data_IF_267031287067
#
_entry.id   IF_267031287067
#
_cell.length_a   1.000
_cell.length_b   1.000
_cell.length_c   1.000
_cell.angle_alpha   90.00
_cell.angle_beta   90.00
_cell.angle_gamma   90.00
#
_symmetry.space_group_name_H-M   'P 1'
#
loop_
_entity.id
_entity.type
_entity.pdbx_description
1 polymer ?
#
# COMPACT_ATOMS: atom_id res chain seq x y z
N UNK A 1 -24.24 -0.65 1.10
CA UNK A 1 -23.92 -1.75 1.32
C UNK A 1 -22.32 -1.45 1.79
N UNK A 2 -21.58 -1.88 3.18
CA UNK A 2 -20.41 -1.19 3.42
C UNK A 2 -19.65 -2.42 3.10
N UNK A 3 -18.23 -2.02 3.43
CA UNK A 3 -17.23 -3.34 2.56
C UNK A 3 -17.86 -4.26 4.00
N UNK A 4 -18.05 -4.15 5.26
CA UNK A 4 -18.16 -5.49 6.04
C UNK A 4 -19.52 -6.60 5.48
N UNK A 5 -20.57 -5.74 4.75
CA UNK A 5 -21.65 -6.36 4.52
C UNK A 5 -20.78 -7.04 2.94
N UNK A 6 -20.29 -6.31 2.49
CA UNK A 6 -19.81 -7.11 0.77
C UNK A 6 -19.41 -8.40 0.98
N UNK A 7 -17.96 -7.91 2.05
CA UNK A 7 -17.23 -9.46 2.55
C UNK A 7 -18.08 -10.58 3.29
N UNK A 8 -19.32 -10.10 3.98
CA UNK A 8 -20.11 -11.11 4.63
C UNK A 8 -21.11 -12.09 3.77
N UNK A 9 -21.46 -11.37 2.39
CA UNK A 9 -22.62 -11.63 1.71
C UNK A 9 -21.81 -12.36 0.58
N UNK A 10 -20.22 -12.12 0.59
CA UNK A 10 -19.47 -13.00 -0.47
C UNK A 10 -18.73 -14.40 0.24
N UNK A 11 -19.12 -14.72 1.50
CA UNK A 11 -19.30 -16.00 2.23
C UNK A 11 -20.24 -16.76 2.18
N UNK A 12 -21.59 -15.97 2.24
CA UNK A 12 -22.94 -16.47 2.71
C UNK A 12 -22.95 -17.99 1.40
N UNK A 13 -23.00 -17.46 0.05
CA UNK A 13 -23.69 -18.47 -0.64
C UNK A 13 -22.60 -17.93 -2.40
N UNK A 14 -22.37 -19.06 -2.63
CA UNK A 14 -21.84 -19.37 -4.00
C UNK A 14 -22.24 -18.46 -5.42
N UNK A 15 -23.52 -18.50 -5.36
CA UNK A 15 -24.47 -17.65 -6.25
C UNK A 15 -24.23 -15.99 -6.18
N UNK A 16 -24.55 -15.79 -4.99
CA UNK A 16 -24.32 -14.47 -4.37
C UNK A 16 -23.09 -14.02 -4.48
N UNK A 17 -21.81 -14.62 -4.14
CA UNK A 17 -20.39 -14.18 -4.55
C UNK A 17 -20.17 -14.26 -6.10
N UNK A 18 -20.87 -15.30 -7.42
CA UNK A 18 -20.75 -15.09 -8.43
C UNK A 18 -20.88 -13.57 -9.33
N UNK A 19 -22.51 -13.07 -8.27
CA UNK A 19 -22.96 -12.28 -8.81
C UNK A 19 -22.28 -10.89 -8.44
N UNK A 20 -21.34 -10.67 -7.19
CA UNK A 20 -20.76 -9.44 -6.67
C UNK A 20 -19.42 -9.80 -7.30
N UNK A 21 -19.11 -10.95 -7.56
CA UNK A 21 -17.65 -10.70 -8.66
C UNK A 21 -18.10 -9.39 -9.51
N UNK A 22 -18.93 -9.48 -10.53
CA UNK A 22 -19.53 -9.01 -11.57
C UNK A 22 -19.67 -7.74 -10.97
N UNK A 23 -20.43 -7.38 -9.72
CA UNK A 23 -19.97 -6.02 -8.95
C UNK A 23 -19.03 -5.28 -8.20
N UNK A 24 -18.19 -6.47 -8.07
CA UNK A 24 -16.64 -6.11 -7.50
C UNK A 24 -15.87 -5.43 -8.95
N UNK A 25 -15.74 -6.15 -9.71
CA UNK A 25 -15.30 -5.46 -11.08
C UNK A 25 -15.92 -3.84 -11.30
N UNK A 26 -16.73 -3.63 -11.40
CA UNK A 26 -17.05 -2.42 -11.08
C UNK A 26 -17.15 -1.55 -10.41
N UNK A 27 -16.82 -1.65 -8.98
CA UNK A 27 -16.93 -1.08 -7.87
C UNK A 27 -15.39 -0.94 -7.42
N UNK A 28 -14.31 -1.93 -7.98
CA UNK A 28 -13.17 -1.41 -7.38
C UNK A 28 -12.35 -1.70 -8.47
N UNK A 29 -12.63 -0.97 -9.66
CA UNK A 29 -11.70 -0.61 -10.93
C UNK A 29 -10.77 -0.26 -10.82
N UNK A 30 -9.54 -0.89 -10.76
CA UNK A 30 -8.48 -0.61 -10.40
C UNK A 30 -7.71 0.07 -11.72
N UNK A 31 -7.83 -0.26 -12.65
CA UNK A 31 -7.69 0.66 -13.62
C UNK A 31 -8.01 1.81 -14.07
N UNK A 32 -9.28 2.26 -13.36
CA UNK A 32 -9.88 3.70 -13.04
C UNK A 32 -8.81 4.63 -12.21
N UNK A 33 -8.50 3.47 -10.74
CA UNK A 33 -7.58 3.78 -9.73
C UNK A 33 -6.02 4.65 -10.39
N UNK A 34 -5.75 3.41 -11.05
CA UNK A 34 -4.14 3.52 -11.59
C UNK A 34 -4.49 4.64 -12.60
N UNK A 35 -5.29 4.56 -13.72
CA UNK A 35 -5.37 5.44 -14.91
C UNK A 35 -4.81 7.40 -14.75
N UNK A 36 -4.65 7.80 -13.40
CA UNK A 36 -4.50 9.11 -13.41
C UNK A 36 -2.65 8.79 -13.31
N UNK A 37 -1.85 7.74 -13.05
CA UNK A 37 -0.79 7.87 -12.83
C UNK A 37 0.33 6.81 -14.12
N UNK A 38 -1.01 6.29 -14.86
CA UNK A 38 -0.64 5.53 -16.07
C UNK A 38 -1.76 5.55 -17.07
N UNK A 39 -1.00 5.62 -18.32
CA UNK A 39 -1.80 5.81 -19.67
C UNK A 39 -2.15 4.47 -19.81
N UNK A 40 -0.93 3.42 -19.47
CA UNK A 40 -0.93 1.51 -19.96
C UNK A 40 -0.62 0.82 -18.48
N UNK A 41 -2.36 1.17 -18.11
CA UNK A 41 -2.72 0.55 -17.03
C UNK A 41 -2.23 -1.10 -16.50
N UNK A 42 -2.77 -1.53 -17.91
CA UNK A 42 -3.01 -3.06 -18.09
C UNK A 42 -1.56 -3.33 -18.22
N UNK A 43 -0.25 -2.80 -18.41
CA UNK A 43 1.13 -2.82 -18.83
C UNK A 43 1.64 -2.95 -17.87
N UNK A 44 1.25 -1.54 -16.07
CA UNK A 44 1.90 -1.79 -15.25
C UNK A 44 1.15 -3.16 -14.51
N UNK A 45 0.39 -3.57 -14.07
CA UNK A 45 -0.75 -4.57 -14.19
C UNK A 45 0.33 -5.77 -14.64
N UNK A 46 0.39 -6.22 -15.79
CA UNK A 46 1.63 -7.09 -15.74
C UNK A 46 3.12 -7.19 -15.43
N UNK A 47 3.19 -6.33 -15.70
CA UNK A 47 4.98 -5.69 -14.87
C UNK A 47 4.88 -6.23 -12.98
N UNK A 48 3.38 -6.01 -12.56
CA UNK A 48 3.03 -6.52 -11.46
C UNK A 48 2.95 -7.81 -11.09
N UNK A 49 2.22 -8.27 -11.85
CA UNK A 49 2.70 -9.77 -11.81
C UNK A 49 3.56 -10.33 -11.93
N UNK A 50 4.75 -10.17 -12.89
CA UNK A 50 6.23 -10.83 -12.87
C UNK A 50 6.97 -10.12 -11.84
N UNK A 51 6.71 -9.16 -10.82
CA UNK A 51 7.72 -9.03 -10.52
C UNK A 51 7.47 -9.26 -8.85
N UNK A 52 5.74 -9.16 -8.86
CA UNK A 52 5.11 -9.37 -7.21
C UNK A 52 5.06 -7.90 -6.74
N UNK A 53 4.88 -7.21 -6.96
CA UNK A 53 5.11 -5.87 -6.52
C UNK A 53 3.33 -5.34 -5.88
N UNK A 54 3.69 -4.56 -5.29
CA UNK A 54 2.52 -4.09 -4.27
C UNK A 54 1.88 -2.80 -3.89
N UNK A 55 1.24 -2.30 -4.65
CA UNK A 55 0.59 -0.96 -4.59
C UNK A 55 -0.79 -1.00 -3.57
N UNK A 56 -0.03 -0.09 -2.38
CA UNK A 56 -0.30 0.02 -0.62
C UNK A 56 -0.84 1.46 -0.59
N UNK A 57 -0.83 1.85 1.21
CA UNK A 57 -0.68 3.51 1.37
C UNK A 57 -1.82 4.07 1.16
N UNK A 58 -2.09 5.09 0.35
CA UNK A 58 -2.91 5.73 0.66
C UNK A 58 -3.95 5.36 -0.91
N UNK A 59 -3.08 5.09 -1.86
CA UNK A 59 -3.53 4.27 -3.09
C UNK A 59 -4.51 3.25 -2.54
N UNK A 60 -4.26 2.43 -2.26
CA UNK A 60 -5.13 1.12 -1.48
C UNK A 60 -6.08 1.39 -0.69
N UNK A 61 -6.17 1.99 0.21
CA UNK A 61 -6.87 2.92 1.28
C UNK A 61 -8.37 3.39 0.38
N UNK A 62 -7.69 4.40 -0.91
CA UNK A 62 -8.62 5.01 -1.80
C UNK A 62 -9.85 3.58 -2.45
N UNK A 63 -9.19 2.57 -3.05
CA UNK A 63 -10.13 1.60 -3.52
C UNK A 63 -10.81 0.88 -2.48
N UNK A 64 -10.77 0.70 -1.73
CA UNK A 64 -11.57 -0.16 -0.43
C UNK A 64 -12.62 0.98 0.17
N UNK A 65 -12.33 2.55 0.34
CA UNK A 65 -12.95 3.40 0.26
C UNK A 65 -13.69 4.02 -0.29
N UNK A 66 -13.18 3.98 -1.67
CA UNK A 66 -14.33 4.41 -2.90
C UNK A 66 -14.48 5.74 -2.76
N UNK A 67 -13.15 6.25 -2.44
CA UNK A 67 -12.84 7.54 -2.10
C UNK A 67 -11.51 8.60 -3.00
N UNK A 68 -11.81 9.74 -3.38
CA UNK A 68 -10.68 10.07 -4.29
C UNK A 68 -9.91 11.34 -3.61
N UNK A 69 -8.71 11.20 -3.07
CA UNK A 69 -7.50 12.02 -2.18
C UNK A 69 -7.38 12.88 -3.20
N UNK A 70 -7.18 14.02 -3.00
CA UNK A 70 -6.87 15.10 -3.71
C UNK A 70 -5.29 14.86 -3.52
N UNK A 71 -4.71 15.13 -4.53
CA UNK A 71 -3.20 15.16 -4.32
C UNK A 71 -2.21 13.97 -3.85
N UNK A 72 -3.21 12.18 -3.54
CA UNK A 72 -2.73 11.58 -3.26
C UNK A 72 -1.58 10.74 -4.29
N UNK A 73 -0.08 10.36 -3.73
CA UNK A 73 0.71 9.73 -4.33
C UNK A 73 0.51 8.33 -4.75
N UNK A 74 1.06 7.67 -5.94
CA UNK A 74 0.73 6.30 -5.91
C UNK A 74 2.33 5.61 -5.04
N UNK A 75 1.78 4.82 -4.07
CA UNK A 75 2.96 3.81 -3.66
C UNK A 75 2.79 2.51 -4.38
N UNK A 76 4.23 2.52 -4.70
CA UNK A 76 4.59 0.95 -5.50
C UNK A 76 5.91 0.30 -4.67
N UNK A 77 5.27 -0.68 -3.96
CA UNK A 77 6.02 -1.58 -2.97
C UNK A 77 6.61 -2.88 -3.78
N UNK A 78 8.21 -2.74 -4.08
CA UNK A 78 8.47 -4.12 -4.61
C UNK A 78 9.96 -4.42 -4.17
N UNK A 79 10.52 -5.87 -3.80
CA UNK A 79 11.61 -6.47 -3.68
C UNK A 79 12.97 -6.03 -4.20
N UNK A 80 14.30 -5.89 -3.71
CA UNK A 80 15.04 -5.26 -4.80
C UNK A 80 15.46 -5.96 -6.29
N UNK A 81 15.31 -6.90 -6.18
CA UNK A 81 15.80 -7.85 -7.31
C UNK A 81 14.66 -7.23 -8.36
N UNK A 82 13.46 -6.55 -8.14
CA UNK A 82 12.91 -6.52 -9.19
C UNK A 82 12.40 -4.90 -9.43
N UNK A 83 13.17 -4.13 -8.87
CA UNK A 83 12.84 -2.56 -8.54
C UNK A 83 13.24 -2.41 -10.00
N UNK A 84 14.12 -2.15 -10.57
CA UNK A 84 14.34 -1.60 -12.26
C UNK A 84 13.21 -2.28 -13.08
N UNK A 85 12.78 -3.47 -13.00
CA UNK A 85 11.63 -3.85 -14.11
C UNK A 85 10.32 -2.60 -13.84
N UNK A 86 10.41 -2.30 -12.88
CA UNK A 86 9.25 -1.14 -12.14
C UNK A 86 9.70 -0.11 -12.48
N UNK A 87 10.93 0.60 -12.11
CA UNK A 87 11.32 1.72 -12.96
C UNK A 87 11.29 1.84 -14.02
N UNK A 88 11.86 1.36 -15.20
CA UNK A 88 11.68 1.02 -16.42
C UNK A 88 10.08 1.31 -17.12
N UNK A 89 9.26 0.40 -16.46
CA UNK A 89 8.25 0.79 -16.39
C UNK A 89 7.67 2.41 -16.74
N UNK A 90 7.97 2.97 -15.38
CA UNK A 90 7.65 4.19 -14.86
C UNK A 90 8.19 5.50 -15.46
N UNK A 91 9.53 5.12 -16.01
CA UNK A 91 10.47 5.97 -17.12
C UNK A 91 10.24 5.56 -18.13
N UNK A 92 10.22 4.93 -18.87
CA UNK A 92 10.31 4.41 -20.23
C UNK A 92 9.08 4.44 -20.75
N UNK A 93 7.61 3.93 -20.32
CA UNK A 93 6.80 3.74 -20.79
C UNK A 93 5.81 4.86 -20.56
N UNK A 94 5.88 5.40 -19.20
CA UNK A 94 5.15 6.01 -18.75
C UNK A 94 5.89 8.11 -18.60
N UNK A 95 7.24 7.86 -19.11
CA UNK A 95 7.84 9.50 -19.47
C UNK A 95 7.98 9.86 -17.70
N UNK A 96 8.22 9.29 -16.92
CA UNK A 96 8.04 9.87 -15.36
C UNK A 96 9.48 10.22 -15.14
N UNK A 97 10.13 11.37 -14.82
CA UNK A 97 11.60 11.83 -14.11
C UNK A 97 11.23 11.59 -13.03
N UNK A 98 12.63 10.78 -12.39
CA UNK A 98 13.36 10.27 -11.10
C UNK A 98 13.47 11.77 -10.39
N UNK A 99 13.70 11.81 -9.09
CA UNK A 99 13.35 13.20 -8.56
C UNK A 99 14.22 12.57 -7.08
N UNK A 100 15.88 12.63 -7.16
CA UNK A 100 17.15 12.08 -5.88
C UNK A 100 16.68 12.74 -4.89
N UNK A 101 16.80 12.10 -3.99
CA UNK A 101 16.05 12.40 -2.69
C UNK A 101 17.81 12.88 -2.01
N UNK A 102 18.67 12.28 -2.59
CA UNK A 102 20.49 12.73 -2.22
C UNK A 102 20.90 13.26 -3.38
N UNK A 103 21.73 13.97 -3.42
CA UNK A 103 23.00 14.43 -4.22
C UNK A 103 23.89 13.62 -4.98
N UNK A 104 23.98 13.10 -4.60
CA UNK A 104 25.21 11.70 -5.55
C UNK A 104 24.37 10.48 -5.83
N UNK A 105 23.75 10.21 -6.05
CA UNK A 105 22.16 9.44 -6.56
C UNK A 105 21.57 10.09 -7.61
N UNK A 106 21.82 10.39 -8.77
CA UNK A 106 21.51 10.75 -9.93
C UNK A 106 20.70 9.74 -10.32
N UNK A 107 20.64 8.45 -10.23
CA UNK A 107 19.91 7.77 -10.84
C UNK A 107 18.98 6.64 -10.03
N UNK A 108 18.26 5.68 -10.57
CA UNK A 108 17.70 5.25 -9.40
C UNK A 108 18.33 3.76 -9.01
N UNK A 109 18.87 3.62 -10.20
CA UNK A 109 20.19 2.09 -10.44
C UNK A 109 21.45 2.46 -9.18
N UNK A 110 21.69 3.60 -9.24
CA UNK A 110 22.80 4.08 -8.33
C UNK A 110 22.45 4.33 -6.92
N UNK A 111 20.72 4.79 -7.00
CA UNK A 111 20.20 4.72 -5.42
C UNK A 111 20.00 3.03 -4.90
N UNK A 112 19.25 2.40 -5.46
CA UNK A 112 19.25 1.15 -5.24
C UNK A 112 20.48 0.44 -4.67
N UNK A 113 21.64 0.39 -5.50
CA UNK A 113 22.69 -0.12 -5.78
C UNK A 113 23.97 0.27 -4.41
N UNK A 114 23.46 1.84 -4.05
CA UNK A 114 24.02 2.01 -2.73
C UNK A 114 23.26 2.09 -1.56
N UNK A 115 22.14 1.38 -1.38
CA UNK A 115 21.10 1.52 -0.41
C UNK A 115 21.80 -0.41 -0.23
N UNK A 116 21.63 -1.36 -1.24
CA UNK A 116 21.66 -2.46 -0.73
C UNK A 116 23.70 -2.79 -0.25
N UNK A 117 24.18 -1.98 -0.23
CA UNK A 117 25.79 -2.12 -0.32
C UNK A 117 25.99 -1.37 0.96
N UNK A 118 25.04 -0.57 1.43
CA UNK A 118 25.22 0.46 2.39
C UNK A 118 23.58 0.40 3.79
N UNK A 119 23.31 -0.71 4.13
CA UNK A 119 22.19 -0.79 4.81
C UNK A 119 21.93 0.16 5.88
N UNK A 120 22.92 0.59 6.84
CA UNK A 120 22.74 1.08 7.75
C UNK A 120 22.71 2.91 7.27
N UNK A 121 23.43 3.02 6.02
CA UNK A 121 23.68 4.61 5.79
C UNK A 121 22.35 4.92 5.23
N UNK A 122 21.37 4.11 4.80
CA UNK A 122 20.05 4.21 4.00
C UNK A 122 19.28 3.99 4.95
N UNK A 123 19.10 3.30 5.76
CA UNK A 123 17.53 2.90 6.98
C UNK A 123 17.62 4.39 7.78
N UNK A 124 17.35 5.43 6.89
CA UNK A 124 16.72 6.24 7.74
C UNK A 124 14.89 6.23 7.67
N UNK A 125 14.61 5.26 7.09
CA UNK A 125 12.99 4.88 7.12
C UNK A 125 13.01 3.53 8.46
N UNK A 126 13.09 4.06 9.79
CA UNK A 126 12.70 3.12 10.98
C UNK A 126 11.55 2.34 10.66
N UNK A 127 11.22 1.79 9.30
CA UNK A 127 10.29 0.94 8.42
C UNK A 127 11.20 -0.04 8.55
N UNK A 128 11.42 -1.61 9.40
CA UNK A 128 11.80 -2.84 9.40
C UNK A 128 11.31 -3.33 7.77
N UNK A 129 13.01 -3.10 6.83
CA UNK A 129 12.68 -3.95 5.82
C UNK A 129 12.94 -3.10 4.06
N UNK A 130 12.56 -1.52 4.91
CA UNK A 130 12.86 -0.91 3.49
C UNK A 130 14.19 -0.49 3.08
N UNK A 131 14.55 -0.46 1.85
CA UNK A 131 15.82 -0.51 1.27
C UNK A 131 15.77 0.84 0.71
N UNK A 132 15.13 1.45 -0.28
CA UNK A 132 15.55 2.46 -0.34
C UNK A 132 13.67 3.09 -1.33
N UNK A 133 13.50 4.56 -1.04
CA UNK A 133 12.67 5.21 -1.04
C UNK A 133 12.87 6.02 -3.00
N UNK A 134 12.34 5.50 -4.07
CA UNK A 134 12.66 6.49 -5.09
C UNK A 134 11.41 7.26 -5.46
N UNK A 135 11.74 8.26 -5.69
CA UNK A 135 10.67 9.49 -5.83
C UNK A 135 10.29 9.69 -7.46
N UNK A 136 9.41 9.41 -8.34
CA UNK A 136 9.17 9.61 -9.55
C UNK A 136 7.92 10.78 -9.97
N UNK A 137 8.34 12.16 -10.82
CA UNK A 137 7.53 12.98 -11.16
C UNK A 137 7.00 13.60 -12.67
N UNK A 138 5.96 13.42 -12.62
CA UNK A 138 5.35 13.97 -14.46
C UNK A 138 3.62 14.69 -14.24
N UNK A 139 3.65 15.63 -14.22
CA UNK A 139 2.71 16.57 -14.95
C UNK A 139 2.13 16.84 -13.50
N UNK A 140 2.74 17.24 -12.59
CA UNK A 140 1.99 17.32 -11.05
C UNK A 140 1.35 15.71 -10.20
N UNK A 141 1.74 14.69 -11.49
CA UNK A 141 1.77 13.13 -10.94
C UNK A 141 2.85 12.66 -9.72
N UNK A 142 2.85 11.99 -8.60
CA UNK A 142 3.85 11.59 -8.14
C UNK A 142 3.81 10.23 -8.03
N UNK A 143 4.82 9.08 -8.42
CA UNK A 143 5.08 7.70 -8.14
C UNK A 143 5.68 7.87 -7.01
N UNK A 144 5.90 6.64 -6.29
CA UNK A 144 7.03 6.15 -5.46
C UNK A 144 7.08 4.48 -5.63
N UNK A 145 8.40 4.84 -5.67
CA UNK A 145 8.49 2.83 -6.02
C UNK A 145 9.86 2.60 -4.35
N UNK A 146 8.96 1.63 -3.16
CA UNK A 146 9.29 1.91 -2.05
C UNK A 146 9.94 0.15 -2.08
N UNK A 147 11.52 0.35 -2.41
CA UNK A 147 12.59 -0.93 -2.55
C UNK A 147 12.59 -1.79 -1.16
N UNK A 148 12.20 -3.36 -1.03
CA UNK A 148 12.61 -3.90 0.33
C UNK A 148 13.60 -4.93 -0.32
N UNK A 149 13.97 -4.70 1.20
CA UNK A 149 15.56 -6.22 1.15
C UNK A 149 14.64 -7.27 0.91
N UNK A 150 13.65 -7.49 1.51
CA UNK A 150 13.17 -8.98 1.59
C UNK A 150 11.66 -8.95 0.50
N UNK A 151 10.32 -9.73 1.50
CA UNK A 151 9.01 -9.68 0.19
C UNK A 151 8.33 -8.36 0.63
N UNK A 152 7.65 -7.54 -0.28
CA UNK A 152 7.64 -6.43 -0.05
C UNK A 152 5.88 -6.35 1.11
N UNK A 153 5.83 -7.28 1.22
CA UNK A 153 4.93 -7.78 2.22
C UNK A 153 4.87 -7.57 4.31
N UNK A 154 6.43 -7.76 4.24
CA UNK A 154 7.52 -7.82 5.12
C UNK A 154 6.83 -6.33 5.57
N UNK A 155 7.35 -5.14 4.51
CA UNK A 155 7.08 -3.67 5.13
C UNK A 155 5.87 -3.62 5.14
N UNK A 156 5.02 -3.64 4.31
CA UNK A 156 3.48 -3.23 4.95
C UNK A 156 2.84 -3.94 6.26
N UNK A 157 3.28 -4.94 6.59
CA UNK A 157 3.15 -5.65 8.12
C UNK A 157 3.46 -4.62 8.90
N UNK A 158 4.95 -4.24 9.11
CA UNK A 158 5.29 -3.41 9.75
C UNK A 158 4.78 -1.84 9.66
N UNK A 159 3.80 -1.87 8.96
CA UNK A 159 3.40 -0.25 9.30
C UNK A 159 2.86 0.40 10.41
N UNK A 160 3.10 1.53 10.84
CA UNK A 160 2.79 1.87 12.12
C UNK A 160 1.31 2.25 12.74
N UNK A 161 0.34 1.98 11.80
CA UNK A 161 -1.08 1.80 12.03
C UNK A 161 -1.80 0.98 11.16
N UNK A 162 -3.12 0.31 11.57
CA UNK A 162 -3.96 -0.54 10.73
C UNK A 162 -4.66 0.56 9.49
N UNK A 163 -4.91 1.36 9.50
CA UNK A 163 -5.87 2.14 8.32
C UNK A 163 -4.87 2.18 7.12
N UNK A 164 -3.33 2.41 6.63
CA UNK A 164 -2.89 1.68 5.49
C UNK A 164 -2.79 0.42 5.59
N UNK A 165 -2.71 -0.75 5.98
CA UNK A 165 -2.59 -1.78 6.11
C UNK A 165 -3.71 -2.43 5.01
N UNK A 166 -3.59 -1.88 4.03
CA UNK A 166 -4.54 -2.53 2.91
C UNK A 166 -3.23 -2.22 1.50
N UNK A 167 -3.75 -3.68 0.35
CA UNK A 167 -2.66 -4.29 -0.26
C UNK A 167 -3.11 -4.66 -1.37
N UNK A 168 -3.09 -3.71 -2.77
CA UNK A 168 -3.59 -4.29 -4.39
C UNK A 168 -2.25 -5.08 -4.87
N UNK A 169 -2.60 -6.37 -5.04
CA UNK A 169 -1.57 -7.07 -6.07
C UNK A 169 -1.95 -7.09 -7.45
N UNK A 170 -1.26 -7.81 -8.51
CA UNK A 170 -1.92 -7.85 -9.75
C UNK A 170 -3.54 -8.54 -9.91
N UNK A 171 -3.73 -9.14 -8.61
CA UNK A 171 -5.35 -10.17 -9.08
C UNK A 171 -6.16 -9.92 -7.64
N UNK A 172 -5.81 -9.35 -6.53
CA UNK A 172 -6.64 -9.34 -5.68
C UNK A 172 -6.10 -8.16 -4.97
N UNK A 173 -7.03 -7.05 -4.18
CA UNK A 173 -6.97 -6.06 -2.99
C UNK A 173 -7.25 -7.15 -1.58
N UNK A 174 -6.16 -7.02 -0.66
CA UNK A 174 -6.62 -6.88 0.82
C UNK A 174 -6.68 -6.10 1.76
N UNK A 175 -7.78 -6.31 2.46
CA UNK A 175 -7.17 -5.30 3.35
C UNK A 175 -7.81 -5.77 4.94
N UNK A 176 -6.64 -5.89 5.72
CA UNK A 176 -6.30 -6.47 6.96
C UNK A 176 -7.04 -6.10 8.16
N UNK A 177 -6.91 -4.84 8.00
CA UNK A 177 -8.62 -4.85 8.74
C UNK A 177 -9.54 -3.68 9.08
N UNK A 178 -10.66 -4.22 7.73
CA UNK A 178 -11.66 -4.08 7.00
C UNK A 178 -12.46 -3.18 8.27
N UNK A 179 -12.82 -4.14 8.88
CA UNK A 179 -13.87 -3.40 9.97
C UNK A 179 -13.43 -2.28 10.67
N UNK A 180 -12.47 -2.26 10.97
CA UNK A 180 -11.39 -1.31 12.04
C UNK A 180 -11.60 0.05 11.08
N UNK A 181 -11.32 0.21 9.89
CA UNK A 181 -10.67 1.14 9.15
C UNK A 181 -11.68 1.06 8.55
N UNK A 182 -12.99 0.86 7.55
CA UNK A 182 -13.54 1.18 7.66
C UNK A 182 -15.18 1.60 7.67
N UNK A 183 -15.80 0.41 8.41
CA UNK A 183 -16.46 0.79 9.86
C UNK A 183 -16.65 1.87 10.49
N UNK A 184 -15.85 1.51 11.16
CA UNK A 184 -15.36 2.29 12.56
C UNK A 184 -14.77 3.53 12.38
N UNK A 185 -14.08 3.77 11.22
CA UNK A 185 -13.38 5.17 11.09
C UNK A 185 -12.08 4.94 12.14
N UNK A 186 -11.28 3.44 12.83
CA UNK A 186 -10.47 3.67 13.86
C UNK A 186 -9.33 3.25 13.13
N UNK A 187 -7.91 3.52 13.16
CA UNK A 187 -7.02 3.22 12.91
C UNK A 187 -5.96 2.96 14.55
N UNK A 188 -5.63 1.46 14.60
CA UNK A 188 -4.76 0.77 15.94
C UNK A 188 -3.69 1.50 15.25
N UNK A 189 -2.67 2.06 16.43
CA UNK A 189 -1.19 1.66 16.37
C UNK A 189 -0.88 0.74 16.58
N UNK A 190 0.15 0.18 16.38
CA UNK A 190 1.15 -0.68 16.47
C UNK A 190 2.34 -0.14 17.39
N UNK A 191 2.78 -0.75 18.69
CA UNK A 191 3.76 -0.23 19.37
C UNK A 191 5.44 -0.64 18.61
N UNK A 192 5.59 -1.52 17.52
CA UNK A 192 6.67 -1.54 16.89
C UNK A 192 7.36 0.21 16.19
N UNK A 193 6.25 1.18 16.36
CA UNK A 193 7.05 2.46 16.32
C UNK A 193 7.44 3.26 17.87
N UNK A 194 8.31 2.65 18.72
CA UNK A 194 8.79 2.86 20.11
C UNK A 194 9.96 4.37 19.70
N UNK A 195 10.32 4.02 18.47
CA UNK A 195 11.53 5.31 18.51
C UNK A 195 11.39 6.69 18.11
N UNK A 196 9.70 6.51 17.49
CA UNK A 196 9.39 7.73 16.32
C UNK A 196 8.04 8.64 16.54
N UNK A 197 7.67 8.76 17.73
CA UNK A 197 6.17 9.61 18.16
C UNK A 197 6.38 10.36 17.31
N UNK A 198 7.06 11.58 17.13
CA UNK A 198 7.31 12.62 16.43
C UNK A 198 7.41 12.75 14.59
N UNK A 199 8.51 11.25 14.29
CA UNK A 199 8.08 11.09 12.88
C UNK A 199 7.01 10.60 12.48
N UNK A 200 5.77 10.18 13.15
CA UNK A 200 4.49 9.51 12.68
C UNK A 200 3.34 10.86 12.83
N UNK A 201 3.89 12.22 13.36
CA UNK A 201 2.94 13.14 13.86
C UNK A 201 2.33 13.67 12.63
N UNK A 202 2.92 13.80 11.90
CA UNK A 202 2.69 14.20 10.32
C UNK A 202 1.98 13.19 9.35
N UNK A 203 2.21 12.34 9.41
CA UNK A 203 1.68 10.88 8.79
C UNK A 203 0.37 10.75 9.58
N UNK A 204 0.00 10.65 10.98
CA UNK A 204 -1.20 10.42 11.14
C UNK A 204 -2.11 11.71 11.16
N UNK A 205 -1.67 12.82 10.95
CA UNK A 205 -2.51 13.78 10.58
C UNK A 205 -2.75 13.78 9.30
N UNK A 206 -2.27 13.77 8.37
CA UNK A 206 -2.62 13.14 6.77
C UNK A 206 -3.56 12.18 7.02
N UNK A 207 -4.01 11.26 7.96
CA UNK A 207 -5.33 10.20 8.11
C UNK A 207 -6.49 10.82 8.83
N UNK A 208 -5.64 11.76 9.68
CA UNK A 208 -7.26 11.84 10.74
C UNK A 208 -7.45 12.83 9.87
N UNK A 209 -7.20 14.03 9.25
CA UNK A 209 -7.81 14.95 8.28
C UNK A 209 -8.75 13.77 7.09
N UNK A 210 -8.42 12.85 6.73
CA UNK A 210 -9.71 12.12 6.05
C UNK A 210 -10.38 11.54 7.19
N UNK A 211 -10.68 11.33 8.07
CA UNK A 211 -11.55 11.30 9.12
C UNK A 211 -11.05 9.74 9.92
N UNK A 212 -10.11 9.51 9.63
CA UNK A 212 -9.42 8.52 10.74
C UNK A 212 -8.85 8.48 11.94
N UNK A 213 -9.66 7.99 13.26
CA UNK A 213 -8.88 8.17 14.71
C UNK A 213 -8.23 7.15 14.63
N UNK A 214 -7.28 7.63 15.59
CA UNK A 214 -5.84 6.99 15.47
C UNK A 214 -6.04 6.17 17.74
N UNK A 215 -6.00 5.24 17.64
CA UNK A 215 -5.76 4.72 19.01
C UNK A 215 -5.50 3.79 19.43
N UNK A 216 -4.79 3.57 20.94
CA UNK A 216 -3.73 2.27 21.25
C UNK A 216 -4.54 1.50 21.47
N UNK A 217 -5.46 1.47 21.44
CA UNK A 217 -6.13 -0.26 22.15
C UNK A 217 -7.66 -0.20 21.55
N UNK A 218 -8.25 -0.93 20.95
CA UNK A 218 -9.35 -1.88 20.23
C UNK A 218 -10.06 -2.52 21.24
N UNK A 219 -11.68 -1.64 21.63
CA UNK A 219 -12.40 -3.10 22.62
C UNK A 219 -12.17 -4.78 21.98
N UNK A 220 -12.36 -5.40 22.89
CA UNK A 220 -11.73 -6.91 22.27
C UNK A 220 -10.71 -7.10 21.74
N UNK A 221 -9.56 -6.45 22.02
CA UNK A 221 -8.30 -6.73 21.40
C UNK A 221 -7.60 -7.44 22.64
N UNK A 222 -6.63 -8.80 22.36
CA UNK A 222 -6.57 -9.55 23.44
C UNK A 222 -5.75 -8.58 24.51
N UNK A 223 -6.04 -9.51 26.22
CA UNK A 223 -4.74 -8.55 26.91
C UNK A 223 -3.39 -8.12 27.12
N UNK A 224 -2.94 -9.10 26.07
CA UNK A 224 -1.44 -8.51 25.82
C UNK A 224 -1.15 -8.23 24.62
N UNK A 225 -2.31 -7.61 23.88
CA UNK A 225 -2.06 -6.07 22.81
C UNK A 225 -1.27 -7.08 21.72
N UNK A 226 -1.06 -8.20 21.69
CA UNK A 226 -0.35 -8.85 20.46
C UNK A 226 -2.15 -9.59 19.78
N UNK A 227 -2.11 -8.72 18.39
CA UNK A 227 -3.26 -9.17 17.15
C UNK A 227 -2.46 -10.04 16.29
N UNK A 228 -2.80 -11.16 16.58
CA UNK A 228 -2.05 -12.42 15.81
C UNK A 228 -3.74 -11.99 14.47
N UNK A 229 -2.53 -11.78 13.22
CA UNK A 229 -3.16 -11.47 11.83
C UNK A 229 -2.55 -11.72 10.44
N UNK A 230 -3.15 -12.65 9.99
CA UNK A 230 -2.45 -12.94 8.36
C UNK A 230 -3.18 -12.25 7.42
N UNK A 231 -2.51 -12.41 5.95
CA UNK A 231 -3.18 -12.27 4.75
C UNK A 231 -4.09 -13.56 4.36
N UNK A 232 -5.25 -13.37 4.25
CA UNK A 232 -6.26 -14.09 3.93
C UNK A 232 -7.03 -14.63 5.21
N UNK A 233 -6.99 -14.45 6.39
CA UNK A 233 -7.15 -14.58 7.94
C UNK A 233 -8.88 -14.61 7.52
N UNK A 234 -9.69 -14.96 8.73
CA UNK A 234 -11.38 -15.00 8.49
C UNK A 234 -11.06 -13.58 8.73
N UNK A 235 -10.93 -12.47 9.09
CA UNK A 235 -10.74 -10.89 9.14
C UNK A 235 -10.17 -10.22 8.31
N UNK A 236 -9.99 -10.83 7.12
CA UNK A 236 -9.24 -10.03 6.01
C UNK A 236 -10.27 -9.77 4.74
N UNK A 237 -10.53 -8.66 4.41
CA UNK A 237 -11.12 -8.92 3.48
C UNK A 237 -10.49 -8.88 1.99
N UNK A 238 -10.84 -9.78 1.65
CA UNK A 238 -10.10 -9.96 -0.06
C UNK A 238 -11.37 -9.65 -1.30
N UNK A 239 -10.85 -9.17 -2.21
CA UNK A 239 -11.19 -8.45 -3.28
C UNK A 239 -10.57 -8.98 -4.98
N UNK A 240 -11.47 -9.91 -5.61
CA UNK A 240 -10.98 -10.13 -7.44
C UNK A 240 -10.48 -9.08 -7.51
N UNK A 241 -9.56 -8.58 -8.46
CA UNK A 241 -9.42 -7.92 -9.49
C UNK A 241 -9.36 -7.69 -11.03
#
# INVERSE_FOLDING_TARGET
LSPRDLASLSRLDRAINSELRGYFGRMFAINRLLAPFFAHTDEFREVQSRTGALVSGSTALQLFDRTRYAHADLDVYVEYRYALQIVQHICEREQYGFQPRRPYCETPDETIGMAIMHPTSYSSYNTAGIAAVLDFAREGQRVQVIVSYRSPMDVILNFHSSCVMNVITHSKAYSLFPQLTFEKRLSRIFAASSSGDFEFADVRRKYTDRGFTFVSTVPGDPVQGVVERWVGDSDTWSVPL
#
